data_IF_256148904739
#
_entry.id   IF_256148904739
#
_cell.length_a   1.000
_cell.length_b   1.000
_cell.length_c   1.000
_cell.angle_alpha   90.00
_cell.angle_beta   90.00
_cell.angle_gamma   90.00
#
_symmetry.space_group_name_H-M   'P 1'
#
loop_
_entity.id
_entity.type
_entity.pdbx_description
1 polymer ?
#
# COMPACT_ATOMS: atom_id res chain seq x y z
N UNK A 1 -12.34 -3.21 19.35
CA UNK A 1 -12.48 -2.01 19.14
C UNK A 1 -13.02 -1.54 17.81
N UNK A 2 -13.66 -0.21 17.91
CA UNK A 2 -13.27 -0.07 16.27
C UNK A 2 -11.82 0.04 16.03
N UNK A 3 -11.75 0.67 14.21
CA UNK A 3 -10.74 0.51 13.80
C UNK A 3 -11.21 2.01 13.66
N UNK A 4 -9.61 3.17 13.34
CA UNK A 4 -9.67 4.39 13.18
C UNK A 4 -8.73 4.63 12.15
N UNK A 5 -7.91 4.04 12.21
CA UNK A 5 -6.43 4.30 11.39
C UNK A 5 -5.86 5.22 11.49
N UNK A 6 -5.69 6.09 13.07
CA UNK A 6 -4.80 6.60 13.43
C UNK A 6 -3.78 5.84 14.26
N UNK A 7 -2.98 5.90 13.35
CA UNK A 7 -1.41 5.25 14.00
C UNK A 7 -0.51 6.35 14.51
N UNK A 8 0.52 6.22 15.30
CA UNK A 8 2.08 7.12 15.50
C UNK A 8 3.17 6.02 15.39
N UNK A 9 4.36 6.79 14.81
CA UNK A 9 5.71 6.07 15.42
C UNK A 9 5.75 5.90 16.77
N UNK A 10 5.71 4.31 17.04
CA UNK A 10 6.14 4.17 18.54
C UNK A 10 5.45 3.57 19.13
N UNK A 11 4.03 4.01 18.58
CA UNK A 11 2.83 3.54 18.94
C UNK A 11 2.29 1.86 18.26
N UNK A 12 0.90 1.61 19.28
CA UNK A 12 0.51 -0.19 18.63
C UNK A 12 0.14 0.49 17.61
N UNK A 13 -0.02 -0.95 16.37
CA UNK A 13 -0.91 -1.10 15.17
C UNK A 13 -2.07 -1.02 15.43
N UNK A 14 -2.90 -0.97 14.68
CA UNK A 14 -4.63 -0.63 14.52
C UNK A 14 -4.89 -1.57 14.10
N UNK A 15 -5.98 -2.24 14.07
CA UNK A 15 -6.32 -3.25 13.19
C UNK A 15 -7.43 -3.52 12.89
N UNK A 16 -8.14 -3.72 11.67
CA UNK A 16 -9.19 -3.32 11.02
C UNK A 16 -9.96 -5.19 10.84
N UNK A 17 -10.73 -5.47 11.81
CA UNK A 17 -11.07 -7.28 11.22
C UNK A 17 -12.13 -7.49 10.09
N UNK A 18 -12.00 -7.63 9.43
CA UNK A 18 -12.62 -8.19 8.19
C UNK A 18 -12.94 -9.90 8.45
N UNK A 19 -14.05 -10.13 7.29
CA UNK A 19 -14.66 -11.37 7.72
C UNK A 19 -13.47 -12.23 7.31
N UNK A 20 -12.59 -12.18 6.04
CA UNK A 20 -11.64 -13.27 5.47
C UNK A 20 -10.27 -12.49 5.89
N UNK A 21 -9.62 -11.27 6.10
CA UNK A 21 -8.63 -10.70 6.29
C UNK A 21 -8.45 -9.76 7.98
N UNK A 22 -7.34 -9.57 8.65
CA UNK A 22 -7.45 -8.72 9.00
C UNK A 22 -5.95 -7.80 8.70
N UNK A 23 -5.99 -6.73 8.78
CA UNK A 23 -5.74 -5.74 8.16
C UNK A 23 -5.00 -4.74 9.67
N UNK A 24 -3.55 -5.14 9.66
CA UNK A 24 -2.58 -4.36 11.12
C UNK A 24 -2.58 -3.00 10.42
N UNK A 25 -2.47 -2.00 10.79
CA UNK A 25 -1.22 -0.31 10.14
C UNK A 25 -0.48 -0.60 11.39
N UNK A 26 0.63 0.30 11.27
CA UNK A 26 1.35 1.09 11.90
C UNK A 26 2.30 1.91 11.60
N UNK A 27 2.99 3.22 12.08
CA UNK A 27 3.50 4.13 11.54
C UNK A 27 5.10 3.18 11.93
N UNK A 28 5.84 3.90 11.33
CA UNK A 28 7.40 3.37 11.51
C UNK A 28 8.06 4.63 10.77
N UNK A 29 9.32 5.20 11.30
CA UNK A 29 10.63 5.57 11.14
C UNK A 29 10.17 7.38 10.79
N UNK A 30 11.14 8.28 10.54
CA UNK A 30 10.80 9.44 10.73
C UNK A 30 10.05 10.36 9.92
N UNK A 31 9.18 9.77 8.97
CA UNK A 31 8.43 10.22 7.79
C UNK A 31 7.18 9.88 7.96
N UNK A 32 7.08 9.07 9.18
CA UNK A 32 5.39 8.19 9.97
C UNK A 32 5.33 7.10 8.56
N UNK A 33 5.90 6.92 7.93
CA UNK A 33 5.35 5.80 6.78
C UNK A 33 5.12 4.58 7.59
N UNK A 34 3.31 4.27 6.76
CA UNK A 34 2.19 3.13 7.17
C UNK A 34 2.81 2.03 6.40
N UNK A 35 3.13 0.90 7.26
CA UNK A 35 3.50 -0.07 7.05
C UNK A 35 2.02 -0.88 7.45
N UNK A 36 1.67 -2.12 6.18
CA UNK A 36 0.31 -2.82 6.34
C UNK A 36 0.71 -4.14 6.42
N UNK A 37 0.34 -5.08 7.88
CA UNK A 37 0.60 -6.22 7.80
C UNK A 37 -1.30 -7.37 7.74
N UNK A 38 -1.08 -7.91 6.37
CA UNK A 38 -2.32 -8.57 6.08
C UNK A 38 -2.51 -9.51 6.81
N UNK A 39 -2.93 -10.20 7.30
CA UNK A 39 -3.17 -11.87 7.47
C UNK A 39 -4.48 -12.62 7.02
N UNK A 40 -4.58 -13.51 6.34
CA UNK A 40 -5.90 -14.20 5.72
C UNK A 40 -6.58 -14.79 7.18
N UNK A 41 -7.54 -14.80 7.68
CA UNK A 41 -8.13 -15.56 8.72
C UNK A 41 -8.31 -16.68 8.66
N UNK A 42 -8.55 -17.54 7.24
CA UNK A 42 -8.66 -18.61 6.94
C UNK A 42 -7.50 -19.69 6.85
N UNK A 43 -6.83 -19.26 6.74
CA UNK A 43 -5.13 -19.93 6.74
C UNK A 43 -4.10 -19.20 7.42
N UNK A 44 -4.09 -18.05 8.58
CA UNK A 44 -3.27 -17.79 9.08
C UNK A 44 -2.10 -16.95 8.64
N UNK A 45 -1.68 -17.03 6.75
CA UNK A 45 -0.53 -16.42 6.04
C UNK A 45 -0.86 -15.32 6.35
N UNK A 46 0.42 -14.55 5.97
CA UNK A 46 0.50 -13.61 6.17
C UNK A 46 1.34 -12.40 5.13
N UNK A 47 0.87 -11.25 4.29
CA UNK A 47 1.61 -10.56 4.04
C UNK A 47 2.20 -9.04 4.03
N UNK A 48 3.16 -8.32 3.98
CA UNK A 48 3.43 -7.34 4.80
C UNK A 48 3.65 -6.56 3.27
N UNK A 49 3.19 -5.25 3.36
CA UNK A 49 3.08 -3.84 2.35
C UNK A 49 4.33 -3.08 3.35
N UNK A 50 5.25 -2.81 2.43
CA UNK A 50 5.96 -1.38 2.77
C UNK A 50 7.02 -1.88 4.00
N UNK A 51 7.77 -2.51 3.79
CA UNK A 51 8.95 -2.50 4.64
C UNK A 51 9.91 -1.40 4.60
N UNK A 52 9.06 -0.96 5.30
CA UNK A 52 9.41 0.93 5.53
C UNK A 52 10.63 1.14 6.12
N UNK A 53 10.58 0.95 7.12
CA UNK A 53 11.24 1.49 8.49
C UNK A 53 10.74 0.85 9.51
N UNK A 54 12.22 0.75 10.85
CA UNK A 54 11.99 0.18 11.74
C UNK A 54 11.84 -1.23 12.02
N UNK A 55 12.71 -2.04 11.32
CA UNK A 55 12.66 -3.75 10.99
C UNK A 55 12.47 -4.37 12.18
N UNK A 56 12.54 -3.97 13.95
CA UNK A 56 12.44 -4.70 14.93
C UNK A 56 10.93 -4.25 15.27
N UNK A 57 10.24 -3.34 14.85
CA UNK A 57 8.77 -2.83 15.24
C UNK A 57 8.23 -3.76 13.82
N UNK A 58 7.95 -3.92 12.71
CA UNK A 58 7.66 -4.78 11.71
C UNK A 58 8.20 -6.13 12.13
N UNK A 59 9.11 -6.68 12.40
CA UNK A 59 9.15 -8.04 13.11
C UNK A 59 8.11 -8.15 14.64
N UNK A 60 7.90 -7.42 14.90
CA UNK A 60 7.22 -7.44 16.28
C UNK A 60 5.48 -7.53 15.64
N UNK A 61 5.48 -6.76 15.09
CA UNK A 61 4.27 -6.68 14.64
C UNK A 61 3.63 -7.91 13.48
N UNK A 62 4.58 -8.90 12.93
CA UNK A 62 4.90 -9.84 12.53
C UNK A 62 4.36 -10.99 13.37
N UNK A 63 4.95 -10.41 14.48
CA UNK A 63 5.36 -12.08 15.72
C UNK A 63 5.71 -13.66 15.10
N UNK A 64 5.18 -14.76 16.12
CA UNK A 64 6.15 -15.87 15.30
C UNK A 64 6.00 -16.74 14.36
N UNK A 65 4.23 -16.36 13.52
CA UNK A 65 3.84 -16.46 12.49
C UNK A 65 4.91 -16.39 10.94
N UNK A 66 5.89 -15.68 11.30
CA UNK A 66 6.74 -15.69 10.08
C UNK A 66 5.69 -14.91 8.60
N UNK A 67 6.08 -14.55 7.83
CA UNK A 67 5.42 -13.64 7.08
C UNK A 67 5.90 -14.88 5.37
N UNK A 68 4.66 -14.50 4.39
CA UNK A 68 5.60 -15.56 2.95
C UNK A 68 5.54 -14.50 2.16
N UNK A 69 4.94 -12.88 2.62
CA UNK A 69 5.84 -12.40 1.68
C UNK A 69 5.51 -10.70 2.38
N UNK A 70 6.33 -9.99 1.01
CA UNK A 70 6.68 -8.48 1.39
C UNK A 70 6.12 -7.61 -0.04
N UNK A 71 5.28 -7.01 -0.33
CA UNK A 71 5.37 -6.36 -1.25
C UNK A 71 5.50 -4.69 -1.19
N UNK A 72 6.29 -4.09 -2.00
CA UNK A 72 7.33 -2.92 -2.02
C UNK A 72 6.63 -2.09 -2.86
N UNK A 73 5.69 -1.20 -2.77
CA UNK A 73 4.83 -0.73 -3.42
C UNK A 73 5.41 0.84 -4.58
N UNK A 74 6.43 1.08 -4.26
CA UNK A 74 7.26 2.03 -4.96
C UNK A 74 8.75 1.83 -4.45
N UNK A 75 9.63 2.35 -5.47
CA UNK A 75 10.97 2.50 -5.04
C UNK A 75 11.77 3.56 -4.48
N UNK A 76 10.79 4.02 -3.72
CA UNK A 76 11.48 5.23 -2.61
C UNK A 76 11.67 5.09 -1.57
N UNK A 77 13.33 5.37 -0.75
CA UNK A 77 13.64 4.83 0.11
C UNK A 77 13.06 4.39 1.50
N UNK A 78 12.28 5.18 1.71
CA UNK A 78 11.27 5.09 2.72
C UNK A 78 10.28 3.70 2.75
N UNK A 79 9.96 3.32 1.88
CA UNK A 79 9.14 2.34 1.69
C UNK A 79 9.72 0.94 1.76
N UNK A 80 11.07 1.16 1.57
CA UNK A 80 11.94 -0.24 1.98
C UNK A 80 13.22 -0.21 2.37
N UNK A 81 13.36 0.67 3.55
CA UNK A 81 14.56 1.01 4.30
C UNK A 81 14.79 -0.67 5.63
N UNK A 82 13.87 -1.00 5.74
CA UNK A 82 13.63 -2.29 6.40
C UNK A 82 13.49 -3.51 5.75
N UNK A 83 13.13 -3.70 4.77
CA UNK A 83 13.03 -4.65 3.79
C UNK A 83 14.73 -5.33 3.72
N UNK A 84 15.46 -5.09 3.88
CA UNK A 84 16.79 -5.90 3.76
C UNK A 84 16.63 -7.36 4.84
N UNK A 85 16.37 -6.43 6.30
CA UNK A 85 16.43 -7.40 7.47
C UNK A 85 15.13 -8.18 7.55
N UNK A 86 13.95 -7.52 7.33
CA UNK A 86 12.59 -8.05 7.02
C UNK A 86 13.19 -9.54 6.55
N UNK A 87 13.50 -9.67 5.09
CA UNK A 87 13.65 -10.69 4.34
C UNK A 87 14.33 -11.50 5.15
N UNK A 88 15.53 -11.25 5.35
CA UNK A 88 16.83 -11.99 6.28
C UNK A 88 16.43 -12.71 7.28
N UNK A 89 15.06 -11.48 7.91
CA UNK A 89 14.92 -12.68 9.37
C UNK A 89 13.47 -13.37 8.52
N UNK A 90 13.09 -13.42 8.10
CA UNK A 90 11.63 -14.36 8.02
C UNK A 90 12.26 -15.32 6.36
N UNK A 91 12.73 -14.88 5.18
CA UNK A 91 12.91 -15.81 4.07
C UNK A 91 11.98 -14.94 3.19
N UNK A 92 10.85 -14.38 3.47
CA UNK A 92 9.66 -13.74 2.68
C UNK A 92 10.18 -13.72 0.66
N UNK A 93 9.19 -14.12 0.70
CA UNK A 93 9.27 -13.55 -1.01
C UNK A 93 8.88 -12.07 -1.69
N UNK A 94 10.14 -11.69 -2.16
CA UNK A 94 9.85 -10.04 -2.36
C UNK A 94 8.81 -9.83 -3.79
N UNK A 95 8.29 -8.74 -3.69
CA UNK A 95 7.22 -8.36 -5.22
C UNK A 95 7.13 -6.76 -5.33
N UNK A 96 7.57 -6.36 -6.34
CA UNK A 96 7.10 -4.99 -6.61
C UNK A 96 6.72 -4.75 -8.20
N UNK A 97 6.45 -3.43 -8.14
CA UNK A 97 6.22 -3.01 -9.42
C UNK A 97 7.07 -3.21 -10.71
N UNK A 98 6.97 -4.27 -12.44
CA UNK A 98 7.89 -4.30 -12.91
C UNK A 98 8.86 -2.91 -13.14
N UNK A 99 8.27 -1.22 -12.81
CA UNK A 99 9.42 -0.83 -13.35
C UNK A 99 10.34 -0.04 -12.35
N UNK A 100 9.97 -0.53 -11.17
CA UNK A 100 10.40 0.25 -9.75
C UNK A 100 11.21 -0.77 -8.87
N UNK A 101 11.56 -2.26 -9.55
CA UNK A 101 11.97 -2.92 -9.07
C UNK A 101 13.61 -3.18 -8.85
N UNK A 102 13.93 -2.35 -10.02
CA UNK A 102 15.50 -2.16 -10.68
C UNK A 102 16.14 -0.95 -9.23
N UNK A 103 15.03 -0.05 -8.93
CA UNK A 103 15.37 0.86 -8.06
C UNK A 103 15.15 0.60 -6.71
N UNK A 104 14.75 -1.08 -6.57
CA UNK A 104 15.04 -1.23 -4.73
C UNK A 104 16.51 -2.33 -4.45
N UNK A 105 16.89 -2.10 -3.76
CA UNK A 105 18.22 -2.59 -3.29
C UNK A 105 18.01 -3.97 -2.84
N UNK A 106 17.20 -4.69 -2.15
CA UNK A 106 16.77 -5.70 -2.13
C UNK A 106 15.74 -6.45 -3.34
N UNK A 107 16.75 -7.91 -4.10
CA UNK A 107 16.05 -8.45 -4.97
C UNK A 107 15.24 -8.35 -5.39
N UNK A 108 14.20 -8.10 -6.23
CA UNK A 108 12.71 -8.37 -6.15
C UNK A 108 12.50 -9.62 -6.94
N UNK A 109 11.81 -10.88 -6.37
CA UNK A 109 11.58 -12.22 -6.77
C UNK A 109 10.21 -12.40 -7.53
N UNK A 110 9.40 -11.75 -7.65
CA UNK A 110 8.17 -11.61 -8.21
C UNK A 110 7.71 -9.99 -8.82
N UNK A 111 8.07 -9.64 -10.27
CA UNK A 111 8.12 -8.76 -10.64
C UNK A 111 6.22 -8.50 -10.77
N UNK A 112 5.72 -7.59 -10.74
CA UNK A 112 4.21 -7.45 -10.52
C UNK A 112 3.79 -5.81 -11.92
N UNK A 113 3.19 -6.75 -12.97
CA UNK A 113 2.39 -5.75 -13.80
C UNK A 113 0.88 -5.36 -13.57
N UNK A 114 -0.07 -4.66 -13.98
CA UNK A 114 -0.84 -3.93 -14.18
C UNK A 114 -1.76 -5.21 -14.18
N UNK A 115 -3.43 -5.72 -13.16
CA UNK A 115 -4.03 -6.61 -13.27
C UNK A 115 -3.26 -7.49 -13.02
N UNK A 116 -2.10 -7.84 -12.26
CA UNK A 116 -1.19 -8.63 -11.36
C UNK A 116 -1.96 -9.68 -10.74
N UNK A 117 -1.83 -10.44 -10.31
CA UNK A 117 -2.52 -10.80 -8.46
C UNK A 117 -1.57 -11.07 -7.63
N UNK A 118 -1.60 -11.03 -6.40
CA UNK A 118 -0.99 -11.69 -5.38
C UNK A 118 -1.85 -12.34 -4.11
N UNK A 119 -1.24 -13.53 -4.08
CA UNK A 119 -1.71 -14.38 -2.84
C UNK A 119 -1.68 -13.74 -1.44
N UNK A 120 -2.68 -14.03 -0.46
CA UNK A 120 -2.37 -14.35 0.83
C UNK A 120 -2.74 -15.53 1.55
N UNK A 121 -2.54 -16.66 1.36
CA UNK A 121 -3.63 -17.69 1.92
C UNK A 121 -4.63 -17.68 0.60
N UNK A 122 -6.05 -17.77 1.33
CA UNK A 122 -7.13 -17.64 0.15
C UNK A 122 -7.26 -16.08 -0.43
N UNK A 123 -7.23 -15.16 0.41
CA UNK A 123 -7.34 -13.72 -0.09
C UNK A 123 -6.29 -13.30 -1.43
N UNK A 124 -7.09 -12.78 -2.22
CA UNK A 124 -6.54 -12.60 -3.34
C UNK A 124 -6.14 -10.77 -3.08
N UNK A 125 -5.23 -10.22 -3.78
CA UNK A 125 -4.59 -8.86 -3.94
C UNK A 125 -4.56 -8.46 -5.86
N UNK A 126 -5.61 -7.90 -6.01
CA UNK A 126 -5.46 -7.07 -7.79
C UNK A 126 -4.13 -5.42 -7.52
N UNK A 127 -3.21 -5.74 -8.15
CA UNK A 127 -2.14 -4.78 -8.83
C UNK A 127 -2.93 -3.90 -9.80
N UNK A 128 -2.91 -2.36 -9.83
CA UNK A 128 -3.30 -1.36 -10.41
C UNK A 128 -1.77 -0.55 -10.64
N UNK A 129 -1.39 -0.22 -11.93
CA UNK A 129 -0.08 0.45 -12.21
C UNK A 129 -0.31 1.65 -12.03
N UNK A 130 0.25 2.62 -11.45
CA UNK A 130 -0.47 3.88 -11.27
C UNK A 130 1.07 4.63 -11.87
N UNK A 131 1.18 5.48 -13.24
CA UNK A 131 2.31 6.17 -13.53
C UNK A 131 2.45 7.58 -13.01
N UNK A 132 3.32 7.78 -12.30
CA UNK A 132 3.92 9.45 -11.93
C UNK A 132 4.90 9.59 -10.96
N UNK A 133 4.20 9.12 -9.47
CA UNK A 133 4.81 9.46 -8.64
C UNK A 133 6.30 8.16 -8.81
N UNK A 134 5.76 7.38 -9.21
CA UNK A 134 7.41 6.33 -9.64
C UNK A 134 6.95 6.13 -11.00
N UNK A 135 7.63 5.51 -12.06
CA UNK A 135 7.46 4.89 -13.31
C UNK A 135 6.83 3.52 -13.25
N UNK A 136 7.00 2.47 -11.64
CA UNK A 136 6.53 1.84 -11.73
C UNK A 136 6.08 1.32 -9.76
N UNK A 137 5.21 2.22 -9.98
CA UNK A 137 4.24 2.24 -8.31
C UNK A 137 3.08 1.57 -9.00
N UNK A 138 3.03 0.53 -7.83
CA UNK A 138 1.81 -0.26 -7.77
C UNK A 138 0.98 0.03 -6.21
N UNK A 139 -0.47 0.26 -6.91
CA UNK A 139 -1.30 0.19 -5.76
C UNK A 139 -2.31 -1.40 -5.73
N UNK A 140 -2.64 -1.54 -4.80
CA UNK A 140 -2.96 -3.09 -4.27
C UNK A 140 -4.36 -3.12 -3.91
N UNK A 141 -5.69 -3.79 -4.54
CA UNK A 141 -6.88 -4.03 -4.60
C UNK A 141 -7.45 -5.47 -3.68
N UNK A 142 -7.69 -5.37 -2.44
CA UNK A 142 -8.48 -6.51 -2.25
C UNK A 142 -10.38 -6.24 -2.26
N UNK A 143 -10.53 -6.85 -2.77
CA UNK A 143 -12.31 -6.92 -3.49
C UNK A 143 -12.65 -7.98 -1.91
N UNK A 144 -13.27 -7.02 -1.28
CA UNK A 144 -13.89 -7.53 0.01
C UNK A 144 -15.02 -8.61 -0.02
N UNK A 145 -15.44 -9.79 -0.54
CA UNK A 145 -16.77 -10.58 -0.60
C UNK A 145 -17.77 -10.41 0.36
N UNK A 146 -17.51 -9.49 1.54
CA UNK A 146 -18.59 -9.70 2.53
C UNK A 146 -18.48 -8.09 2.68
N UNK A 147 -18.08 -6.90 1.96
CA UNK A 147 -17.58 -5.72 2.52
C UNK A 147 -17.59 -4.59 1.23
N UNK A 148 -17.24 -3.88 1.53
CA UNK A 148 -16.25 -2.57 0.12
C UNK A 148 -14.99 -3.06 0.32
N UNK A 149 -14.53 -3.01 -0.74
CA UNK A 149 -13.09 -2.64 -1.38
C UNK A 149 -12.19 -2.36 -0.49
N UNK A 150 -10.99 -2.54 -0.72
CA UNK A 150 -9.91 -2.11 0.03
C UNK A 150 -8.40 -1.37 -0.94
N UNK A 151 -7.96 -0.56 -0.79
CA UNK A 151 -7.39 0.06 -1.55
C UNK A 151 -5.90 0.59 -1.31
N UNK A 152 -4.66 -0.13 -0.81
CA UNK A 152 -3.05 0.15 -0.99
C UNK A 152 -3.03 0.87 -1.81
N UNK A 153 -2.15 1.94 -1.25
CA UNK A 153 -1.93 3.07 -2.40
C UNK A 153 -0.55 3.64 -2.70
N UNK A 154 0.52 3.56 -1.85
CA UNK A 154 1.68 3.72 -1.53
C UNK A 154 1.72 4.66 -1.33
N UNK A 155 2.73 5.73 -2.50
CA UNK A 155 2.28 7.48 -2.40
C UNK A 155 1.49 7.33 -4.03
N UNK A 156 0.46 6.82 -4.36
CA UNK A 156 -0.11 7.62 -5.35
C UNK A 156 -1.69 8.20 -5.26
N UNK A 157 -1.99 8.14 -4.08
CA UNK A 157 -3.05 8.36 -3.73
C UNK A 157 -3.23 8.54 -1.85
N UNK A 158 -3.85 10.00 -1.78
CA UNK A 158 -3.88 10.09 -0.14
C UNK A 158 -4.89 11.23 0.00
N UNK A 159 -5.34 11.31 0.85
CA UNK A 159 -6.43 12.56 1.48
C UNK A 159 -6.45 13.64 1.06
N UNK A 160 -6.86 14.24 0.17
CA UNK A 160 -6.71 15.74 -0.69
C UNK A 160 -5.32 15.75 -1.86
N UNK A 161 -5.64 14.56 -2.24
CA UNK A 161 -4.86 14.95 -3.63
C UNK A 161 -3.85 13.44 -4.15
N UNK A 162 -3.05 13.43 -5.21
CA UNK A 162 -2.39 12.21 -5.89
C UNK A 162 -0.81 12.71 -5.15
N UNK A 163 0.09 11.85 -5.16
CA UNK A 163 1.28 12.05 -4.53
C UNK A 163 2.32 12.94 -5.39
N UNK A 164 3.36 13.19 -4.76
CA UNK A 164 4.46 14.15 -5.01
C UNK A 164 5.02 14.01 -6.53
N UNK A 165 4.97 14.52 -7.67
CA UNK A 165 5.58 14.30 -8.66
C UNK A 165 6.77 15.34 -9.39
N UNK A 166 7.24 15.63 -7.65
CA UNK A 166 8.88 16.99 -8.44
C UNK A 166 8.76 17.86 -8.97
N UNK A 167 7.29 18.06 -9.15
CA UNK A 167 6.89 19.55 -9.55
C UNK A 167 7.46 19.08 -11.39
N UNK A 168 6.84 18.30 -11.44
CA UNK A 168 7.03 17.65 -13.21
C UNK A 168 5.28 17.41 -13.60
N UNK A 169 4.99 18.63 -14.29
CA UNK A 169 3.43 18.80 -15.05
C UNK A 169 3.01 17.32 -15.88
N UNK A 170 4.09 16.53 -16.57
CA UNK A 170 3.82 15.39 -17.29
C UNK A 170 3.54 14.33 -16.35
N UNK A 171 4.32 13.75 -15.23
CA UNK A 171 4.14 13.44 -14.09
C UNK A 171 2.65 13.12 -13.27
N UNK A 172 2.54 14.42 -13.04
CA UNK A 172 1.20 14.53 -12.32
C UNK A 172 -0.09 14.40 -13.30
N UNK A 173 0.17 14.85 -14.59
CA UNK A 173 -0.97 14.83 -15.35
C UNK A 173 -1.55 13.05 -15.52
N UNK A 174 -0.01 11.95 -16.01
CA UNK A 174 0.01 11.29 -15.67
C UNK A 174 -0.45 10.33 -14.49
N UNK A 175 -0.26 10.72 -13.30
CA UNK A 175 -0.87 10.16 -12.19
C UNK A 175 -1.94 10.61 -11.82
N UNK A 176 -2.59 11.43 -11.97
CA UNK A 176 -3.90 11.93 -12.06
C UNK A 176 -4.87 10.99 -12.52
N UNK A 177 -4.58 10.95 -13.83
CA UNK A 177 -5.22 10.22 -15.15
C UNK A 177 -5.30 8.53 -14.74
N UNK A 178 -4.17 8.21 -14.33
CA UNK A 178 -4.38 6.51 -13.75
C UNK A 178 -5.10 6.45 -12.55
N UNK A 179 -4.97 7.44 -11.24
CA UNK A 179 -5.71 7.15 -10.15
C UNK A 179 -7.35 7.77 -10.90
N UNK A 180 -7.69 8.59 -11.49
CA UNK A 180 -9.18 8.59 -11.78
C UNK A 180 -9.56 7.33 -12.45
N UNK A 181 -8.82 6.88 -13.83
CA UNK A 181 -9.41 6.14 -14.78
C UNK A 181 -9.63 4.45 -14.36
N UNK A 182 -8.60 4.11 -13.24
CA UNK A 182 -7.56 2.46 -12.63
C UNK A 182 -8.79 2.45 -11.23
N UNK A 183 -8.97 3.89 -10.26
CA UNK A 183 -9.30 3.37 -9.00
C UNK A 183 -10.74 4.45 -9.36
N UNK A 184 -10.62 5.67 -9.00
CA UNK A 184 -11.97 6.46 -9.39
C UNK A 184 -13.05 5.58 -10.30
N UNK A 185 -12.85 5.06 -11.21
CA UNK A 185 -13.68 5.31 -12.27
C UNK A 185 -14.09 3.08 -12.50
N UNK A 186 -13.08 2.51 -11.64
CA UNK A 186 -13.40 1.27 -11.53
C UNK A 186 -14.30 0.76 -10.19
N UNK A 187 -13.90 1.77 -8.85
CA UNK A 187 -14.17 1.17 -7.74
C UNK A 187 -15.56 1.74 -7.40
N UNK A 188 -16.21 1.34 -6.06
CA UNK A 188 -17.25 2.45 -5.53
C UNK A 188 -16.75 3.31 -4.67
N UNK A 189 -17.61 4.00 -4.23
CA UNK A 189 -17.52 5.60 -3.20
C UNK A 189 -16.90 4.78 -1.59
N UNK A 190 -17.68 3.45 -1.39
CA UNK A 190 -17.53 3.19 0.01
C UNK A 190 -15.62 2.34 0.14
N UNK A 191 -15.38 2.41 -0.79
CA UNK A 191 -13.73 1.89 -1.31
C UNK A 191 -13.03 2.67 -0.15
N UNK A 192 -12.38 1.92 1.04
CA UNK A 192 -11.18 2.28 1.60
C UNK A 192 -9.62 2.22 1.30
N UNK A 193 -9.11 3.54 1.41
CA UNK A 193 -8.12 4.08 0.69
C UNK A 193 -6.55 3.88 2.12
N UNK A 194 -5.83 3.16 2.01
CA UNK A 194 -4.63 2.99 2.90
C UNK A 194 -3.56 3.70 2.25
N UNK A 195 -3.27 4.52 2.64
CA UNK A 195 -1.68 5.35 1.79
C UNK A 195 -0.75 5.15 2.50
N UNK A 196 0.66 5.55 1.97
CA UNK A 196 1.98 5.13 2.25
C UNK A 196 2.26 6.04 3.66
N UNK A 197 1.46 7.03 3.83
CA UNK A 197 1.65 7.97 4.82
C UNK A 197 0.37 8.70 5.09
N UNK A 198 0.17 9.44 6.38
CA UNK A 198 -1.27 9.84 7.03
C UNK A 198 -2.10 8.69 7.14
N UNK A 199 -3.46 9.46 7.25
CA UNK A 199 -4.41 8.93 7.44
C UNK A 199 -5.13 8.13 6.57
N UNK A 200 -6.04 7.09 6.69
CA UNK A 200 -6.68 6.44 5.68
C UNK A 200 -7.85 7.75 5.45
N UNK A 201 -8.86 7.20 4.55
CA UNK A 201 -9.90 7.77 3.57
C UNK A 201 -10.86 6.79 2.69
N UNK A 202 -11.53 7.25 2.15
CA UNK A 202 -12.29 6.70 1.06
C UNK A 202 -12.37 7.47 -0.22
N UNK A 203 -12.73 6.77 -1.69
CA UNK A 203 -13.15 6.70 -2.58
C UNK A 203 -14.01 7.92 -2.79
N UNK A 204 -14.95 7.96 -1.86
CA UNK A 204 -15.88 8.52 -1.36
C UNK A 204 -16.05 9.87 -1.35
N UNK A 205 -15.33 10.14 -0.60
CA UNK A 205 -14.20 11.30 0.56
C UNK A 205 -13.77 12.06 -0.37
N UNK A 206 -12.88 11.16 -1.57
CA UNK A 206 -12.39 12.19 -2.42
C UNK A 206 -12.51 12.52 -3.81
N UNK A 207 -13.22 12.02 -4.33
CA UNK A 207 -13.96 11.63 -5.38
C UNK A 207 -15.13 13.25 -5.87
N UNK A 208 -15.29 13.94 -5.09
CA UNK A 208 -15.79 15.33 -5.21
C UNK A 208 -14.37 16.07 -5.47
N UNK A 209 -13.32 16.17 -4.89
CA UNK A 209 -12.14 16.81 -5.52
C UNK A 209 -11.49 16.90 -6.11
N UNK A 210 -11.71 15.62 -7.19
CA UNK A 210 -11.01 15.34 -8.49
C UNK A 210 -11.15 16.83 -9.70
N UNK A 211 -11.61 17.65 -9.64
CA UNK A 211 -11.66 18.94 -10.55
C UNK A 211 -11.13 20.17 -9.82
N UNK A 212 -10.66 20.07 -8.09
CA UNK A 212 -10.14 20.68 -7.94
C UNK A 212 -8.37 20.69 -7.90
N UNK A 213 -8.29 18.92 -7.89
CA UNK A 213 -6.81 18.54 -8.25
C UNK A 213 -6.75 18.95 -9.49
N UNK A 214 -7.38 18.79 -10.47
CA UNK A 214 -6.94 19.07 -11.71
C UNK A 214 -6.65 20.11 -12.31
N UNK A 215 -7.89 21.34 -11.48
CA UNK A 215 -7.24 22.86 -11.47
C UNK A 215 -5.96 23.32 -10.79
N UNK A 216 -5.74 22.74 -9.52
CA UNK A 216 -4.67 22.86 -8.51
C UNK A 216 -3.38 22.73 -9.43
N UNK A 217 -3.18 21.50 -10.24
CA UNK A 217 -1.86 21.18 -10.89
C UNK A 217 -1.11 20.44 -9.62
N UNK A 218 0.46 20.64 -9.90
CA UNK A 218 1.32 20.52 -9.20
C UNK A 218 1.86 21.38 -7.80
#
# INVERSE_FOLDING_TARGET
>A
MTYSGAVKVGGRADVHELTDLMISKVAVGPMNNNAYLLRCRATGEQLLIDAANEAGTLLQLIGDDSIASVVTTHRHGDHWQALGEVVAATGARTYAGRYDAEGIPVPTDVLVDDNGTIRVGQVTLTARHLVGHTPGSIALIYDDPHGAPHLFTGDCLFPGGVGNTHKDPEAFASLLHDVETKLFDQLPDETWVYPGHGHDTTLGDERPQLPEWRARGW
#
